data_IF_961882656670
#
_entry.id   IF_961882656670
#
_cell.length_a   1.000
_cell.length_b   1.000
_cell.length_c   1.000
_cell.angle_alpha   90.00
_cell.angle_beta   90.00
_cell.angle_gamma   90.00
#
_symmetry.space_group_name_H-M   'P 1'
#
loop_
_entity.id
_entity.type
_entity.pdbx_description
1 polymer ?
#
# COMPACT_ATOMS: atom_id res chain seq x y z
N UNK A 1 9.87 15.23 -12.99
CA UNK A 1 11.02 15.65 -11.38
C UNK A 1 11.06 14.16 -10.87
N UNK A 2 10.57 13.10 -10.27
CA UNK A 2 10.68 11.89 -9.37
C UNK A 2 11.21 11.09 -10.73
N UNK A 3 10.83 10.75 -11.78
CA UNK A 3 11.44 10.04 -12.75
C UNK A 3 13.30 10.45 -13.09
N UNK A 4 13.16 11.36 -13.23
CA UNK A 4 14.65 12.26 -13.60
C UNK A 4 15.65 12.41 -12.24
N UNK A 5 14.67 12.41 -11.22
CA UNK A 5 15.95 12.53 -9.77
C UNK A 5 16.12 10.74 -9.47
N UNK A 6 15.58 10.10 -9.97
CA UNK A 6 15.79 8.55 -9.85
C UNK A 6 17.03 7.83 -10.77
N UNK A 7 16.72 8.39 -12.20
CA UNK A 7 18.16 8.13 -13.26
C UNK A 7 18.86 8.85 -12.97
N UNK A 8 19.27 10.29 -12.19
CA UNK A 8 20.14 11.06 -11.85
C UNK A 8 20.94 10.47 -10.96
N UNK A 9 20.38 9.43 -9.85
CA UNK A 9 21.20 8.71 -8.73
C UNK A 9 21.27 7.86 -9.20
N UNK A 10 21.35 7.09 -10.30
CA UNK A 10 21.43 5.62 -10.45
C UNK A 10 20.66 4.85 -10.02
N UNK A 11 19.42 5.06 -10.01
CA UNK A 11 18.33 4.32 -9.61
C UNK A 11 17.67 3.41 -10.85
N UNK A 12 16.79 2.17 -11.01
CA UNK A 12 16.48 1.68 -11.63
C UNK A 12 15.06 2.09 -12.05
N UNK A 13 14.40 3.42 -12.78
CA UNK A 13 13.04 3.92 -12.57
C UNK A 13 12.36 3.32 -13.71
N UNK A 14 11.30 2.66 -13.39
CA UNK A 14 9.98 2.13 -14.13
C UNK A 14 8.91 3.10 -13.55
N UNK A 15 7.97 2.99 -15.17
CA UNK A 15 6.54 3.73 -15.14
C UNK A 15 5.68 2.40 -15.18
N UNK A 16 4.50 2.40 -14.18
CA UNK A 16 4.25 1.25 -13.79
C UNK A 16 2.66 1.53 -14.23
N UNK A 17 1.93 2.47 -14.28
CA UNK A 17 0.94 2.94 -14.18
C UNK A 17 0.35 4.30 -14.75
N UNK A 18 -0.21 4.73 -16.05
CA UNK A 18 -0.41 5.61 -15.83
C UNK A 18 -1.96 5.91 -16.74
N UNK A 19 -2.84 6.57 -15.85
CA UNK A 19 -3.91 7.38 -16.27
C UNK A 19 -3.82 8.84 -16.96
N UNK A 20 -4.05 9.01 -18.11
CA UNK A 20 -3.92 10.41 -18.67
C UNK A 20 -5.17 11.19 -18.42
N UNK A 21 -5.01 12.44 -17.97
CA UNK A 21 -6.22 13.30 -17.81
C UNK A 21 -6.61 13.77 -19.10
N UNK A 22 -8.31 14.50 -18.78
CA UNK A 22 -9.19 13.99 -19.85
C UNK A 22 -9.12 15.48 -20.74
N UNK A 23 -8.65 16.34 -20.76
CA UNK A 23 -7.74 17.84 -21.36
C UNK A 23 -6.33 17.79 -21.51
N UNK A 24 -5.49 17.44 -20.07
CA UNK A 24 -4.23 17.61 -20.21
C UNK A 24 -3.65 16.80 -19.05
N UNK A 25 -2.24 16.67 -18.78
CA UNK A 25 -1.27 16.11 -17.72
C UNK A 25 -1.68 14.45 -17.34
N UNK A 26 -1.71 14.09 -16.11
CA UNK A 26 -1.72 12.76 -15.77
C UNK A 26 -3.07 13.14 -14.63
N UNK A 27 -4.05 11.94 -14.87
CA UNK A 27 -4.57 11.77 -12.95
C UNK A 27 -4.11 10.81 -12.24
N UNK A 28 -3.43 9.87 -12.77
CA UNK A 28 -3.02 8.81 -11.33
C UNK A 28 -1.37 8.72 -12.31
N UNK A 29 -0.32 8.42 -11.66
CA UNK A 29 1.04 7.70 -12.40
C UNK A 29 1.82 7.31 -11.08
N UNK A 30 2.06 5.82 -11.57
CA UNK A 30 3.01 4.88 -10.64
C UNK A 30 4.21 4.88 -11.05
N UNK A 31 5.16 4.92 -10.39
CA UNK A 31 6.19 4.67 -10.47
C UNK A 31 6.93 3.88 -9.35
N UNK A 32 7.86 3.01 -10.04
CA UNK A 32 8.68 1.67 -9.48
C UNK A 32 9.91 2.67 -9.80
N UNK A 33 10.85 2.76 -8.18
CA UNK A 33 12.04 3.04 -7.79
C UNK A 33 12.66 2.16 -7.43
N UNK A 34 14.06 1.21 -8.52
CA UNK A 34 14.52 0.16 -7.35
C UNK A 34 16.03 0.50 -7.72
N UNK A 35 16.56 0.20 -5.72
CA UNK A 35 18.03 0.20 -6.10
C UNK A 35 18.00 0.43 -4.14
N UNK A 36 19.43 0.94 -3.87
CA UNK A 36 20.02 0.68 -2.73
C UNK A 36 19.21 1.84 -1.62
N UNK A 37 18.92 1.56 -0.71
CA UNK A 37 17.76 2.60 0.15
C UNK A 37 16.87 3.47 -0.52
N UNK A 38 16.40 3.41 -1.52
CA UNK A 38 15.50 4.29 -2.65
C UNK A 38 14.35 4.67 -1.70
N UNK A 39 13.50 3.43 -0.91
CA UNK A 39 12.34 3.83 -0.10
C UNK A 39 13.17 5.07 1.17
N UNK A 40 14.05 4.97 1.89
CA UNK A 40 14.51 5.65 2.68
C UNK A 40 14.48 7.20 2.66
N UNK A 41 15.31 7.42 1.24
CA UNK A 41 15.02 8.54 0.34
C UNK A 41 13.79 8.87 0.17
N UNK A 42 12.91 8.47 -0.82
CA UNK A 42 11.55 8.83 -1.12
C UNK A 42 10.44 8.95 0.15
N UNK A 43 10.79 8.01 1.31
CA UNK A 43 9.59 7.91 2.28
C UNK A 43 9.17 9.74 3.02
N UNK A 44 9.87 10.78 2.86
CA UNK A 44 9.36 11.60 3.52
C UNK A 44 8.55 12.49 2.09
N UNK A 45 9.17 12.17 0.81
CA UNK A 45 7.80 12.61 -0.46
C UNK A 45 6.01 12.42 -0.01
N UNK A 46 5.88 11.72 0.88
CA UNK A 46 4.89 11.11 0.93
C UNK A 46 3.73 12.44 1.53
N UNK A 47 3.14 13.24 0.47
CA UNK A 47 2.22 14.09 1.05
C UNK A 47 1.74 14.96 0.08
N UNK A 48 0.91 16.14 0.10
CA UNK A 48 0.34 17.32 -0.75
C UNK A 48 1.75 18.24 -1.09
N UNK A 49 1.68 18.54 -2.27
CA UNK A 49 2.29 19.01 -2.94
C UNK A 49 1.98 20.66 -3.38
N UNK A 50 2.18 21.42 -3.51
CA UNK A 50 0.96 22.61 -3.89
C UNK A 50 1.86 23.31 -4.92
N UNK A 51 1.34 24.02 -6.20
CA UNK A 51 2.40 24.78 -7.54
C UNK A 51 1.44 25.63 -7.66
N UNK A 52 1.81 26.90 -7.44
CA UNK A 52 1.36 28.41 -7.62
C UNK A 52 1.92 28.74 -8.81
N UNK A 53 1.03 29.09 -10.10
CA UNK A 53 1.52 29.68 -11.43
C UNK A 53 0.50 30.42 -11.98
N UNK A 54 0.69 30.74 -13.23
CA UNK A 54 0.08 31.16 -14.12
C UNK A 54 -0.92 30.09 -14.50
N UNK A 55 -1.94 29.87 -15.58
CA UNK A 55 -2.43 28.35 -15.77
C UNK A 55 -2.30 28.71 -17.34
N UNK A 56 -1.62 28.03 -17.88
CA UNK A 56 -1.85 27.87 -19.59
C UNK A 56 -3.32 27.84 -19.97
N UNK A 57 -3.80 27.10 -19.59
CA UNK A 57 -5.73 26.74 -19.71
C UNK A 57 -6.14 28.10 -19.79
N UNK A 58 -5.74 28.99 -18.48
CA UNK A 58 -6.68 30.10 -18.28
C UNK A 58 -6.52 31.71 -19.60
N UNK A 59 -7.52 31.77 -19.99
CA UNK A 59 -7.46 32.95 -20.97
C UNK A 59 -7.06 34.51 -20.08
N UNK A 60 -7.48 34.48 -18.92
CA UNK A 60 -7.54 35.75 -18.09
C UNK A 60 -6.43 35.57 -17.51
N UNK A 61 -5.44 34.82 -17.49
CA UNK A 61 -3.70 34.68 -17.06
C UNK A 61 -3.93 34.90 -15.66
N UNK A 62 -5.01 33.76 -15.19
CA UNK A 62 -4.95 34.51 -13.03
C UNK A 62 -3.96 33.35 -12.98
N UNK A 63 -3.62 33.91 -11.21
CA UNK A 63 -2.75 32.76 -10.88
C UNK A 63 -3.81 32.32 -9.74
N UNK A 64 -3.28 30.81 -10.85
CA UNK A 64 -4.00 29.32 -10.18
C UNK A 64 -2.68 28.39 -9.04
N UNK A 65 -3.83 27.77 -8.23
CA UNK A 65 -3.41 26.76 -7.19
C UNK A 65 -3.80 25.70 -7.18
N UNK A 66 -2.69 24.77 -7.90
CA UNK A 66 -2.79 23.13 -8.45
C UNK A 66 -1.95 22.34 -6.62
N UNK A 67 -2.87 21.37 -6.35
CA UNK A 67 -2.12 20.16 -5.58
C UNK A 67 -2.50 19.15 -6.03
N UNK A 68 -1.18 18.24 -5.69
CA UNK A 68 -0.86 17.16 -6.07
C UNK A 68 -0.52 15.98 -5.11
N UNK A 69 -1.27 15.38 -4.86
CA UNK A 69 -1.01 14.06 -3.44
C UNK A 69 0.41 13.05 -4.03
N UNK A 70 1.30 12.88 -3.21
CA UNK A 70 2.47 11.82 -3.53
C UNK A 70 2.54 10.61 -2.48
N UNK A 71 2.39 9.33 -2.90
CA UNK A 71 2.50 8.54 -1.58
C UNK A 71 3.41 7.34 -2.27
N UNK A 72 4.73 7.55 -0.92
CA UNK A 72 5.61 5.95 -1.27
C UNK A 72 5.06 5.37 -0.54
N UNK A 73 5.62 4.34 -0.92
CA UNK A 73 5.53 2.68 -0.37
C UNK A 73 6.64 1.78 -0.30
N UNK A 74 6.81 1.17 0.35
CA UNK A 74 8.33 0.40 0.07
C UNK A 74 7.64 -0.89 -0.96
N UNK A 75 8.66 -1.22 -1.83
CA UNK A 75 7.92 -2.42 -2.39
C UNK A 75 8.25 -3.66 -1.86
N UNK A 76 7.42 -4.32 -1.07
CA UNK A 76 8.15 -5.13 -0.09
C UNK A 76 7.86 -6.49 -1.45
N UNK A 77 9.01 -6.86 -2.32
CA UNK A 77 8.92 -7.87 -3.28
C UNK A 77 8.28 -9.00 -2.94
N UNK A 78 7.39 -10.03 -3.89
CA UNK A 78 6.93 -10.65 -3.50
C UNK A 78 7.72 -12.29 -3.74
N UNK A 79 9.26 -11.84 -4.26
CA UNK A 79 9.92 -12.82 -4.75
C UNK A 79 11.38 -13.21 -3.18
N UNK A 80 10.96 -12.68 -2.03
CA UNK A 80 10.89 -13.16 -0.78
C UNK A 80 9.93 -14.49 -0.49
N UNK A 81 10.15 -15.64 -0.81
CA UNK A 81 9.16 -16.52 -0.72
C UNK A 81 8.79 -16.37 0.85
N UNK A 82 9.09 -16.01 1.64
CA UNK A 82 8.55 -15.94 2.81
C UNK A 82 7.11 -15.04 2.66
N UNK A 83 6.39 -14.54 1.59
CA UNK A 83 5.28 -14.40 1.45
C UNK A 83 4.24 -15.43 0.47
N UNK A 84 4.26 -16.50 0.52
CA UNK A 84 3.33 -17.62 0.33
C UNK A 84 3.55 -18.29 1.66
N UNK A 85 2.73 -17.53 2.36
CA UNK A 85 1.70 -17.89 3.44
C UNK A 85 1.28 -19.57 3.56
N UNK A 86 2.92 -20.40 3.87
CA UNK A 86 2.37 -21.54 4.09
C UNK A 86 1.85 -22.08 5.39
N UNK A 87 0.26 -21.93 5.50
CA UNK A 87 0.06 -22.34 6.49
C UNK A 87 0.13 -23.59 6.70
N UNK A 88 0.82 -24.00 7.35
CA UNK A 88 1.37 -25.24 8.62
C UNK A 88 0.43 -25.25 9.61
N UNK A 89 -0.55 -26.16 9.39
CA UNK A 89 -1.94 -25.60 10.68
C UNK A 89 -1.46 -27.27 11.47
N UNK A 90 -0.64 -27.17 12.56
CA UNK A 90 -0.71 -28.27 13.62
C UNK A 90 -2.17 -28.80 13.87
N UNK A 91 -1.92 -30.38 14.45
CA UNK A 91 -3.53 -30.95 14.33
C UNK A 91 -3.60 -30.42 15.85
N UNK A 92 -3.16 -30.01 16.66
CA UNK A 92 -3.72 -29.46 18.15
C UNK A 92 -4.67 -28.59 18.11
N UNK A 93 -4.42 -27.78 16.96
CA UNK A 93 -5.22 -26.36 16.34
C UNK A 93 -6.75 -26.68 15.90
N UNK A 94 -6.87 -27.92 15.75
CA UNK A 94 -8.48 -28.87 15.13
C UNK A 94 -9.08 -29.28 15.67
N UNK A 95 -9.99 -28.46 16.24
CA UNK A 95 -11.58 -29.32 17.01
C UNK A 95 -12.14 -30.26 15.21
N UNK A 96 -11.82 -31.28 15.40
CA UNK A 96 -13.04 -32.12 14.23
C UNK A 96 -13.96 -32.71 14.85
N UNK A 97 -15.25 -32.27 14.68
CA UNK A 97 -16.31 -33.41 14.95
C UNK A 97 -16.83 -33.70 13.93
N UNK A 98 -17.45 -35.31 13.85
CA UNK A 98 -18.27 -35.81 13.30
C UNK A 98 -19.61 -36.16 13.73
N UNK A 99 -20.69 -35.62 12.48
CA UNK A 99 -21.92 -35.82 12.95
C UNK A 99 -22.86 -36.39 11.54
N UNK A 100 -23.97 -36.33 11.79
CA UNK A 100 -25.11 -36.39 10.24
C UNK A 100 -25.27 -36.01 9.15
N UNK A 101 -24.94 -36.13 8.07
CA UNK A 101 -25.27 -34.98 6.88
C UNK A 101 -26.71 -34.78 7.39
N UNK A 102 -27.15 -33.09 7.12
CA UNK A 102 -28.21 -33.00 7.09
C UNK A 102 -29.09 -32.91 5.51
N UNK A 103 -30.06 -33.41 5.07
CA UNK A 103 -30.83 -33.24 3.77
C UNK A 103 -31.63 -34.04 3.80
N UNK A 104 -32.51 -34.21 2.41
CA UNK A 104 -33.63 -35.22 2.06
C UNK A 104 -32.63 -36.64 1.37
N UNK A 105 -32.11 -37.57 1.96
CA UNK A 105 -31.75 -38.36 2.08
C UNK A 105 -32.21 -39.48 2.16
N UNK A 106 -31.08 -40.85 1.52
CA UNK A 106 -31.67 -42.10 1.85
C UNK A 106 -31.02 -42.62 3.37
N UNK A 107 -31.27 -43.97 3.59
CA UNK A 107 -31.37 -44.38 4.40
C UNK A 107 -29.21 -44.02 5.21
N UNK A 108 -28.69 -44.09 4.12
CA UNK A 108 -26.98 -43.83 4.01
C UNK A 108 -27.02 -42.63 5.31
N UNK A 109 -27.83 -41.53 4.77
CA UNK A 109 -27.73 -40.20 6.00
C UNK A 109 -28.32 -39.96 6.83
N UNK A 110 -29.40 -41.22 7.33
CA UNK A 110 -29.98 -41.03 8.64
C UNK A 110 -28.97 -42.14 9.89
N UNK A 111 -28.63 -42.81 8.81
CA UNK A 111 -27.77 -44.10 9.68
C UNK A 111 -26.28 -43.60 10.14
N UNK A 112 -25.49 -43.01 8.93
CA UNK A 112 -23.98 -42.86 8.75
C UNK A 112 -23.69 -41.28 9.33
N UNK A 113 -22.53 -41.34 10.20
CA UNK A 113 -21.81 -40.12 10.46
C UNK A 113 -20.62 -39.44 9.39
N UNK A 114 -21.22 -39.43 8.47
CA UNK A 114 -20.50 -38.95 7.13
C UNK A 114 -19.78 -37.32 7.49
N UNK A 115 -20.52 -36.21 7.61
CA UNK A 115 -20.44 -35.09 8.07
C UNK A 115 -19.07 -34.55 8.57
N UNK A 116 -18.56 -34.13 7.96
CA UNK A 116 -17.23 -33.62 9.51
C UNK A 116 -17.04 -31.65 9.13
N UNK A 117 -17.67 -31.24 10.72
CA UNK A 117 -16.87 -29.75 10.71
C UNK A 117 -15.88 -29.73 11.38
N UNK A 118 -15.19 -28.74 10.79
CA UNK A 118 -13.61 -28.46 11.34
C UNK A 118 -13.52 -27.60 12.32
N UNK A 119 -13.06 -26.96 13.52
CA UNK A 119 -13.11 -25.52 13.46
C UNK A 119 -11.74 -25.40 14.35
N UNK A 120 -10.72 -24.32 13.65
CA UNK A 120 -9.55 -23.84 13.80
C UNK A 120 -9.59 -22.73 15.51
N UNK A 121 -8.98 -23.42 16.33
CA UNK A 121 -9.26 -22.97 17.89
C UNK A 121 -8.95 -21.76 17.71
N UNK A 122 -7.23 -21.09 17.21
CA UNK A 122 -7.32 -19.73 17.82
C UNK A 122 -8.01 -18.89 16.61
N UNK A 123 -8.58 -19.19 15.44
CA UNK A 123 -8.87 -18.21 14.31
C UNK A 123 -10.45 -18.06 15.09
N UNK A 124 -11.05 -19.26 15.41
CA UNK A 124 -12.65 -19.33 15.38
C UNK A 124 -13.34 -19.73 14.34
N UNK A 125 -12.33 -19.91 13.41
CA UNK A 125 -13.36 -20.66 11.91
C UNK A 125 -13.32 -21.95 12.06
N UNK A 126 -14.84 -21.82 11.71
CA UNK A 126 -15.31 -22.90 11.21
C UNK A 126 -15.95 -23.43 9.87
N UNK A 127 -15.35 -25.01 9.63
CA UNK A 127 -15.61 -25.61 8.30
C UNK A 127 -16.75 -26.59 8.33
N UNK A 128 -17.50 -27.25 7.14
CA UNK A 128 -18.10 -28.23 7.54
C UNK A 128 -18.91 -28.62 5.73
N UNK A 129 -18.61 -29.95 5.81
CA UNK A 129 -18.33 -30.54 4.79
C UNK A 129 -18.90 -31.61 4.86
N UNK A 130 -20.48 -31.96 3.92
CA UNK A 130 -21.28 -33.17 3.62
C UNK A 130 -20.83 -33.65 2.17
N UNK A 131 -19.96 -33.18 1.28
CA UNK A 131 -20.19 -33.65 0.01
C UNK A 131 -20.30 -35.01 -0.43
N UNK A 132 -19.35 -35.96 0.23
CA UNK A 132 -18.92 -37.22 -0.41
C UNK A 132 -19.88 -38.26 0.76
N UNK A 133 -19.93 -39.55 0.73
CA UNK A 133 -20.16 -40.55 1.13
C UNK A 133 -19.33 -40.82 2.36
N UNK A 134 -18.48 -40.47 2.32
CA UNK A 134 -17.02 -41.00 2.87
C UNK A 134 -16.70 -39.90 4.08
N UNK A 135 -16.14 -40.30 5.15
CA UNK A 135 -15.77 -39.57 6.31
C UNK A 135 -14.25 -38.77 6.14
N UNK A 136 -13.26 -39.86 5.38
CA UNK A 136 -12.30 -39.09 4.82
C UNK A 136 -12.11 -38.42 4.19
N UNK A 137 -13.10 -38.34 2.70
CA UNK A 137 -13.45 -37.88 1.81
C UNK A 137 -13.46 -36.28 2.21
N UNK A 138 -14.40 -36.34 2.77
CA UNK A 138 -14.96 -35.13 3.31
C UNK A 138 -14.35 -34.43 4.87
N UNK A 139 -13.08 -35.29 5.32
CA UNK A 139 -11.89 -34.27 6.75
C UNK A 139 -11.07 -33.99 5.32
N UNK A 140 -10.41 -34.60 3.85
CA UNK A 140 -9.77 -33.69 3.17
C UNK A 140 -10.34 -32.70 2.90
N UNK A 141 -11.60 -32.55 2.16
CA UNK A 141 -12.36 -31.53 1.50
C UNK A 141 -12.35 -30.28 2.03
N UNK A 142 -12.76 -30.96 3.33
CA UNK A 142 -13.01 -29.67 5.11
C UNK A 142 -11.49 -28.90 5.21
N UNK A 143 -10.37 -30.06 5.01
CA UNK A 143 -9.05 -29.05 5.83
C UNK A 143 -8.48 -28.38 4.41
N UNK A 144 -8.80 -29.05 2.70
CA UNK A 144 -8.52 -27.99 2.20
C UNK A 144 -9.30 -26.21 1.86
N UNK A 145 -10.80 -26.50 2.35
CA UNK A 145 -11.74 -25.50 2.75
C UNK A 145 -11.25 -24.72 3.64
N UNK A 146 -11.05 -25.19 4.81
CA UNK A 146 -9.89 -24.42 5.92
C UNK A 146 -8.81 -23.90 5.07
N UNK A 147 -8.10 -24.23 4.54
CA UNK A 147 -6.82 -23.82 4.27
C UNK A 147 -6.90 -22.60 3.88
N UNK A 148 -8.03 -22.73 2.35
CA UNK A 148 -8.33 -21.57 1.58
C UNK A 148 -8.91 -20.57 2.54
N UNK A 149 -9.76 -20.70 3.99
CA UNK A 149 -10.67 -19.38 4.34
C UNK A 149 -9.63 -18.93 5.46
N UNK A 150 -8.33 -19.60 5.85
CA UNK A 150 -7.44 -19.17 6.63
C UNK A 150 -6.25 -18.38 5.49
N UNK A 151 -6.10 -18.66 4.40
CA UNK A 151 -5.29 -17.63 3.72
C UNK A 151 -6.25 -16.38 2.86
N UNK A 152 -7.21 -16.91 2.95
CA UNK A 152 -8.23 -15.51 2.77
C UNK A 152 -7.66 -14.07 4.05
N UNK A 153 -8.47 -15.21 4.95
CA UNK A 153 -8.22 -14.25 6.34
C UNK A 153 -6.95 -13.18 6.19
N UNK A 154 -5.62 -14.45 6.35
CA UNK A 154 -4.38 -13.58 6.14
C UNK A 154 -4.21 -12.51 4.82
N UNK A 155 -4.21 -12.53 4.04
CA UNK A 155 -4.49 -11.66 2.77
C UNK A 155 -5.60 -10.58 3.43
N UNK A 156 -6.50 -10.97 3.83
CA UNK A 156 -7.13 -9.71 4.41
C UNK A 156 -6.73 -8.54 5.32
N UNK A 157 -6.38 -9.41 6.50
CA UNK A 157 -5.60 -9.09 7.54
C UNK A 157 -4.58 -7.94 6.96
N UNK A 158 -3.61 -8.44 6.32
CA UNK A 158 -2.09 -7.67 5.29
C UNK A 158 -2.67 -6.50 4.80
N UNK A 159 -4.15 -7.12 4.25
CA UNK A 159 -4.83 -5.27 3.08
C UNK A 159 -5.08 -4.87 3.85
N UNK A 160 -5.85 -4.84 5.27
CA UNK A 160 -6.58 -3.58 6.53
C UNK A 160 -5.25 -3.16 6.46
N UNK A 161 -4.25 -3.97 7.39
CA UNK A 161 -2.75 -3.52 7.66
C UNK A 161 -2.35 -2.50 6.69
N UNK A 162 -1.94 -2.90 5.34
CA UNK A 162 -1.36 -1.84 4.80
C UNK A 162 -2.59 -0.70 4.68
N UNK A 163 -3.81 -0.88 4.54
CA UNK A 163 -5.14 0.11 4.04
C UNK A 163 -5.40 1.39 5.65
N UNK A 164 -4.63 0.68 6.71
CA UNK A 164 -4.66 1.44 7.96
C UNK A 164 -3.47 2.46 7.90
N UNK A 165 -2.17 1.46 7.18
CA UNK A 165 -1.10 2.67 6.70
C UNK A 165 -1.55 3.69 5.96
N UNK A 166 -2.62 3.83 5.00
CA UNK A 166 -2.83 4.57 4.10
C UNK A 166 -3.78 5.37 4.16
N UNK A 167 -4.73 5.24 5.39
CA UNK A 167 -5.22 6.14 5.91
C UNK A 167 -5.13 7.07 7.39
N UNK A 168 -3.48 7.13 7.92
CA UNK A 168 -2.91 8.17 8.53
C UNK A 168 -2.76 9.12 7.62
N UNK A 169 -2.38 8.82 6.14
CA UNK A 169 -1.92 9.77 5.27
C UNK A 169 -2.66 10.75 5.55
N UNK A 170 -2.28 12.39 5.54
CA UNK A 170 -3.32 13.72 5.24
C UNK A 170 -3.88 13.72 4.24
N UNK A 171 -5.42 13.50 4.15
CA UNK A 171 -6.56 14.31 3.39
C UNK A 171 -6.11 15.34 2.75
N UNK A 172 -6.15 15.27 1.51
CA UNK A 172 -6.16 16.67 0.61
C UNK A 172 -6.97 17.66 1.54
N UNK A 173 -6.55 18.79 2.79
CA UNK A 173 -7.02 19.39 3.20
C UNK A 173 -5.76 21.15 2.97
N UNK A 174 -6.87 22.77 2.70
CA UNK A 174 -5.68 23.58 2.60
C UNK A 174 -4.63 23.33 4.22
N UNK A 175 -3.89 23.77 3.87
CA UNK A 175 -3.28 23.73 5.04
C UNK A 175 -2.08 22.49 5.09
N UNK A 176 -2.11 21.63 4.93
CA UNK A 176 -1.72 20.26 5.14
C UNK A 176 -0.64 20.09 3.87
N UNK A 177 -0.19 21.03 2.48
CA UNK A 177 0.93 20.83 2.19
C UNK A 177 2.64 21.04 2.73
N UNK A 178 3.15 19.56 1.95
CA UNK A 178 4.30 19.72 2.86
C UNK A 178 5.45 20.38 1.57
N UNK A 179 4.91 20.63 0.82
CA UNK A 179 6.33 21.62 -0.03
C UNK A 179 5.45 22.51 -1.25
N UNK A 180 5.61 23.56 -1.47
CA UNK A 180 5.10 24.72 -2.10
C UNK A 180 6.10 25.37 -3.22
N UNK A 181 5.95 24.95 -4.76
CA UNK A 181 6.43 25.52 -5.83
C UNK A 181 5.67 26.63 -6.59
N UNK A 182 6.67 28.00 -5.77
CA UNK A 182 5.96 28.85 -6.52
C UNK A 182 7.13 29.29 -8.54
N UNK A 183 6.25 29.33 -9.62
CA UNK A 183 6.43 30.21 -10.26
C UNK A 183 6.38 31.22 -11.04
N UNK A 184 5.10 32.01 -10.05
CA UNK A 184 4.96 33.46 -10.30
C UNK A 184 4.40 34.23 -8.92
N UNK A 185 4.77 35.21 -8.49
CA UNK A 185 5.07 35.97 -9.32
C UNK A 185 7.10 35.79 -9.14
N UNK A 186 7.31 35.43 -8.37
CA UNK A 186 8.85 35.17 -8.32
C UNK A 186 9.13 33.61 -8.04
N UNK A 187 10.08 32.68 -8.55
CA UNK A 187 10.41 31.27 -8.74
C UNK A 187 10.83 31.33 -7.47
N UNK A 188 10.36 30.36 -6.37
CA UNK A 188 10.52 29.43 -5.43
C UNK A 188 10.21 28.52 -5.10
N UNK A 189 10.48 27.60 -4.69
CA UNK A 189 10.51 26.29 -3.90
C UNK A 189 10.59 26.28 -2.35
N UNK A 190 9.79 26.00 -1.71
CA UNK A 190 9.90 26.32 -0.36
C UNK A 190 9.16 25.06 0.83
N UNK A 191 9.74 24.13 1.35
CA UNK A 191 9.44 23.02 1.90
C UNK A 191 9.48 23.55 3.52
N UNK A 192 7.79 23.36 3.61
CA UNK A 192 7.30 23.52 4.87
C UNK A 192 6.87 22.93 5.78
N UNK A 193 7.87 22.03 6.19
CA UNK A 193 8.68 21.39 7.32
C UNK A 193 10.05 21.57 7.97
N UNK A 194 10.63 20.89 6.71
CA UNK A 194 12.06 21.78 7.15
C UNK A 194 12.67 23.48 7.22
N UNK A 195 11.32 24.00 6.34
CA UNK A 195 11.81 25.17 6.24
C UNK A 195 13.20 25.60 5.21
N UNK A 196 13.65 25.07 4.45
CA UNK A 196 14.37 24.79 3.05
C UNK A 196 13.72 25.76 2.00
N UNK A 197 14.22 26.62 1.28
CA UNK A 197 13.81 26.98 0.40
C UNK A 197 14.94 27.41 -1.13
N UNK A 198 14.72 27.32 -2.23
CA UNK A 198 15.26 27.38 -3.45
C UNK A 198 15.38 28.63 -3.86
N UNK A 199 15.42 29.15 -5.22
CA UNK A 199 15.23 30.23 -6.10
C UNK A 199 15.56 28.87 -7.67
N UNK A 200 16.24 28.00 -7.62
CA UNK A 200 16.73 27.21 -8.43
C UNK A 200 15.42 25.92 -8.83
N UNK A 201 14.34 26.71 -9.50
CA UNK A 201 13.21 25.59 -9.73
C UNK A 201 12.88 24.75 -10.78
N UNK A 202 14.24 25.44 -11.70
CA UNK A 202 14.28 24.52 -13.10
C UNK A 202 15.26 23.20 -12.67
N UNK A 203 15.82 23.55 -12.20
CA UNK A 203 16.87 21.95 -11.65
C UNK A 203 15.99 21.02 -10.74
N UNK A 204 15.00 21.67 -9.85
CA UNK A 204 14.28 20.81 -9.32
C UNK A 204 13.41 20.09 -10.11
N UNK A 205 12.58 21.16 -10.76
CA UNK A 205 11.25 20.07 -11.60
C UNK A 205 11.91 19.45 -12.68
N UNK A 206 12.52 20.30 -13.19
CA UNK A 206 13.32 19.56 -14.56
C UNK A 206 14.66 18.65 -14.94
N UNK A 207 15.45 18.49 -13.89
CA UNK A 207 16.49 18.27 -13.55
C UNK A 207 16.37 17.10 -12.59
N UNK A 208 15.63 17.14 -11.32
CA UNK A 208 15.10 16.13 -10.38
C UNK A 208 16.24 16.49 -9.38
N UNK A 209 16.56 17.79 -9.10
CA UNK A 209 17.69 18.17 -7.97
C UNK A 209 16.78 17.89 -7.09
N UNK A 210 16.03 16.93 -6.35
CA UNK A 210 15.59 16.38 -4.95
C UNK A 210 16.95 16.30 -3.65
N UNK A 211 18.00 15.79 -4.26
CA UNK A 211 19.03 15.52 -2.88
C UNK A 211 18.47 16.04 -1.96
N UNK A 212 18.87 17.79 -2.01
CA UNK A 212 18.78 18.65 -0.65
C UNK A 212 17.93 18.55 0.10
N UNK A 213 16.35 18.43 -0.68
CA UNK A 213 15.69 18.63 0.13
C UNK A 213 14.87 16.88 1.31
N UNK A 214 15.37 16.30 0.01
CA UNK A 214 15.11 14.62 0.82
C UNK A 214 16.01 14.18 1.88
N UNK A 215 17.10 15.19 1.87
CA UNK A 215 18.10 15.29 3.17
C UNK A 215 17.52 15.82 3.84
N UNK A 216 17.31 17.35 3.82
CA UNK A 216 16.98 17.99 4.91
C UNK A 216 15.51 17.72 5.68
N UNK A 217 14.73 16.98 5.08
CA UNK A 217 13.82 15.85 5.55
C UNK A 217 14.28 14.73 6.64
N UNK A 218 14.88 14.17 5.74
CA UNK A 218 15.71 12.90 6.52
C UNK A 218 16.00 13.51 8.18
N UNK A 219 17.12 14.64 7.87
CA UNK A 219 17.36 15.06 8.94
C UNK A 219 16.62 15.45 10.35
N UNK A 220 15.52 16.29 9.33
CA UNK A 220 14.84 16.53 10.75
C UNK A 220 13.60 16.36 11.44
N UNK A 221 13.17 14.62 10.41
CA UNK A 221 12.42 13.32 10.68
C UNK A 221 13.28 12.27 12.05
N UNK A 222 14.47 12.35 11.85
CA UNK A 222 15.60 11.81 12.56
C UNK A 222 15.65 12.77 14.00
N UNK A 223 16.08 13.57 13.74
CA UNK A 223 15.82 15.00 15.05
C UNK A 223 14.56 14.61 15.92
N UNK A 224 13.86 14.74 15.42
CA UNK A 224 12.62 14.71 16.33
C UNK A 224 12.37 13.45 16.90
N UNK A 225 12.81 12.29 15.81
CA UNK A 225 12.54 10.87 16.54
C UNK A 225 13.41 10.61 18.22
N UNK A 226 14.47 11.24 18.40
CA UNK A 226 15.78 11.13 19.08
C UNK A 226 15.07 12.09 20.02
N UNK A 227 14.40 13.21 20.19
CA UNK A 227 13.63 13.96 20.81
C UNK A 227 12.48 13.52 21.65
N UNK A 228 11.57 12.28 20.77
CA UNK A 228 10.65 11.43 21.96
C UNK A 228 11.10 10.39 22.62
N UNK A 229 12.47 10.07 23.11
CA UNK A 229 13.35 9.29 23.28
C UNK A 229 14.09 9.70 24.87
N UNK A 230 13.83 10.90 24.96
CA UNK A 230 14.93 11.66 26.01
C UNK A 230 13.78 12.34 27.06
#
# INVERSE_FOLDING_TARGET
MYEKWGIKNEYQVKLMDYVKGETSGCKLATLKIDGKYAYGWCKHESGIHRLVRISPFDSQNRRHTSFASVTVFPNVNEDDNSDRVNIIIPSSDLKIEAFRSSGPGGQHVNVTESAIRITHIPTKIVVQCQFGRSQHTNKALAMTMLKAKLYDKAIKEKRDAKQEQYSGLPKNSWGSQIRSYFLYPHQLIKDGRTGLETNKVDAVLNEGELNEFMEASLIYYNKKTNDLFI
#
